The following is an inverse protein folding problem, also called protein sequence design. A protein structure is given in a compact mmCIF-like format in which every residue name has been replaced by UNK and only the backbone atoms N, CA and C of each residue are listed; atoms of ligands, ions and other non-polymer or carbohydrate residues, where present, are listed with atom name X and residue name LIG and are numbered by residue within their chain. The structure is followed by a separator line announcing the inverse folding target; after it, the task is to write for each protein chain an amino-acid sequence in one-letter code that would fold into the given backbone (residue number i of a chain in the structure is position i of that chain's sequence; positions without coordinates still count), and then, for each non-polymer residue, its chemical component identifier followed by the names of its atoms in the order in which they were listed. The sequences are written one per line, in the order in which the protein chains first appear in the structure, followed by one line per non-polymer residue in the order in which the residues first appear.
data_IF_874103049829
#
_entry.id   IF_874103049829
#
_cell.length_a   1.000
_cell.length_b   1.000
_cell.length_c   1.000
_cell.angle_alpha   90.00
_cell.angle_beta   90.00
_cell.angle_gamma   90.00
#
_symmetry.space_group_name_H-M   'P 1'
#
loop_
_entity.id
_entity.type
_entity.pdbx_description
1 polymer ?
#
# COMPACT_ATOMS: atom_id res chain seq x y z
N UNK A 1 -14.57 12.87 39.27
CA UNK A 1 -14.43 11.70 38.45
C UNK A 1 -14.11 11.80 36.81
N UNK A 2 -13.80 12.88 36.38
CA UNK A 2 -13.05 13.71 34.71
C UNK A 2 -11.89 12.95 34.92
N UNK A 3 -10.84 13.78 36.46
CA UNK A 3 -9.99 13.35 35.92
C UNK A 3 -9.13 11.96 36.42
N UNK A 4 -9.84 11.04 36.67
CA UNK A 4 -8.92 9.71 36.29
C UNK A 4 -9.23 8.90 35.72
N UNK A 5 -9.93 9.06 34.48
CA UNK A 5 -10.34 8.69 32.95
C UNK A 5 -8.64 9.33 31.90
N UNK A 6 -8.41 10.92 32.09
CA UNK A 6 -7.22 11.61 31.50
C UNK A 6 -5.96 10.72 32.36
N UNK A 7 -5.87 10.72 33.45
CA UNK A 7 -4.83 9.90 34.03
C UNK A 7 -4.25 8.55 33.32
N UNK A 8 -5.72 7.33 33.13
CA UNK A 8 -5.44 6.25 32.56
C UNK A 8 -5.22 6.05 31.17
N UNK A 9 -5.37 7.50 30.54
CA UNK A 9 -4.78 8.07 29.21
C UNK A 9 -3.65 8.30 28.93
N UNK A 10 -3.26 9.16 29.74
CA UNK A 10 -1.67 9.50 29.81
C UNK A 10 -1.07 8.14 30.36
N UNK A 11 -0.80 7.51 31.31
CA UNK A 11 -0.71 5.89 31.63
C UNK A 11 -0.51 5.17 30.25
N UNK A 12 -1.61 5.48 29.73
CA UNK A 12 -1.76 4.17 28.46
C UNK A 12 -0.42 4.51 27.21
N UNK A 13 -0.64 6.22 27.02
CA UNK A 13 -0.10 6.43 25.98
C UNK A 13 1.26 6.71 26.39
N UNK A 14 2.05 6.82 27.45
CA UNK A 14 3.01 6.60 27.91
C UNK A 14 3.91 5.22 27.53
N UNK A 15 3.01 4.32 28.40
CA UNK A 15 3.66 2.96 27.74
C UNK A 15 3.71 2.47 26.61
N UNK A 16 2.82 3.08 25.60
CA UNK A 16 3.06 2.53 24.49
C UNK A 16 4.73 3.52 23.48
N UNK A 17 4.43 4.73 23.66
CA UNK A 17 5.56 5.19 23.37
C UNK A 17 6.88 4.54 23.70
N UNK A 18 7.07 4.33 25.25
CA UNK A 18 8.35 3.82 25.71
C UNK A 18 8.62 3.05 25.00
N UNK A 19 7.11 1.65 24.63
CA UNK A 19 7.50 0.56 23.99
C UNK A 19 7.91 0.44 22.18
N UNK A 20 7.56 2.03 21.56
CA UNK A 20 8.12 2.31 20.21
C UNK A 20 9.16 2.62 20.32
N UNK A 21 9.66 3.24 21.04
CA UNK A 21 11.14 3.82 21.13
C UNK A 21 11.98 2.53 21.62
N UNK A 22 11.54 1.93 22.27
CA UNK A 22 12.70 0.50 22.38
C UNK A 22 12.44 -0.19 21.07
N UNK A 23 11.50 -0.14 20.57
CA UNK A 23 11.58 -1.06 19.29
C UNK A 23 12.18 -0.21 18.08
N UNK A 24 12.32 1.36 18.22
CA UNK A 24 13.68 1.61 17.90
C UNK A 24 14.79 1.89 17.61
N UNK A 25 15.62 1.28 18.63
CA UNK A 25 16.43 0.77 19.32
C UNK A 25 17.34 -0.10 18.55
N UNK A 26 16.46 -0.98 17.54
CA UNK A 26 16.70 -1.50 16.75
C UNK A 26 17.72 -1.70 15.32
N UNK A 27 18.38 -1.42 15.16
CA UNK A 27 18.90 -1.18 14.06
C UNK A 27 18.20 -1.99 12.11
N UNK A 28 17.79 -2.81 12.99
CA UNK A 28 16.92 -4.02 11.39
C UNK A 28 15.91 -3.66 12.08
N UNK A 29 15.28 -3.29 12.28
CA UNK A 29 13.83 -2.82 12.96
C UNK A 29 13.94 -1.18 11.42
N UNK A 30 14.86 -0.35 11.82
CA UNK A 30 15.16 0.58 10.90
C UNK A 30 14.64 0.90 9.49
N UNK A 31 16.00 -0.68 9.25
CA UNK A 31 16.30 -1.33 7.94
C UNK A 31 15.26 -1.15 7.29
N UNK A 32 14.34 -2.72 7.95
CA UNK A 32 12.99 -3.09 7.53
C UNK A 32 12.08 -1.74 7.17
N UNK A 33 11.21 -1.38 8.09
CA UNK A 33 10.82 -0.13 8.49
C UNK A 33 11.22 1.16 6.62
N UNK A 34 12.10 1.78 6.78
CA UNK A 34 12.85 2.63 5.77
C UNK A 34 12.54 1.90 4.30
N UNK A 35 13.13 0.29 4.41
CA UNK A 35 13.02 -0.33 2.96
C UNK A 35 11.36 -0.23 2.73
N UNK A 36 10.44 -0.95 3.77
CA UNK A 36 9.41 -1.05 2.72
C UNK A 36 8.52 0.05 3.00
N UNK A 37 8.73 1.00 3.83
CA UNK A 37 7.93 2.81 3.83
C UNK A 37 8.66 2.85 2.53
N UNK A 38 9.43 3.20 1.66
CA UNK A 38 10.34 3.16 0.18
C UNK A 38 9.29 2.42 -0.64
N UNK A 39 8.92 1.02 -0.58
CA UNK A 39 8.81 0.44 -1.99
C UNK A 39 6.95 1.11 -1.93
N UNK A 40 6.51 1.25 -0.26
CA UNK A 40 4.69 1.69 -0.19
C UNK A 40 4.76 2.93 -1.03
N UNK A 41 5.74 4.30 -0.60
CA UNK A 41 6.09 4.97 -1.59
C UNK A 41 5.86 5.24 -3.30
N UNK A 42 6.88 3.99 -3.62
CA UNK A 42 6.76 3.20 -4.67
C UNK A 42 5.60 3.04 -5.49
N UNK A 43 4.88 1.99 -4.70
CA UNK A 43 3.55 2.07 -5.05
C UNK A 43 2.75 2.74 -5.02
N UNK A 44 2.95 4.08 -4.26
CA UNK A 44 1.79 5.21 -4.52
C UNK A 44 2.13 6.09 -5.48
N UNK A 45 3.37 6.26 -5.53
CA UNK A 45 4.08 6.89 -6.88
C UNK A 45 3.49 6.35 -8.20
N UNK A 46 3.32 5.20 -8.71
CA UNK A 46 2.99 4.31 -9.71
C UNK A 46 1.51 4.37 -9.84
N UNK A 47 0.72 4.14 -9.11
CA UNK A 47 -0.61 4.08 -8.83
C UNK A 47 -0.93 5.50 -9.20
N UNK A 48 -0.40 6.99 -9.13
CA UNK A 48 -0.83 8.27 -8.94
C UNK A 48 -0.09 8.35 -10.40
N UNK A 49 0.94 7.82 -11.63
CA UNK A 49 1.34 8.06 -12.69
C UNK A 49 0.41 6.84 -13.43
N UNK A 50 -0.31 5.85 -13.16
CA UNK A 50 -1.11 5.40 -13.73
C UNK A 50 -2.48 6.19 -13.97
N UNK A 51 -2.99 6.62 -12.79
CA UNK A 51 -3.82 7.77 -12.30
C UNK A 51 -4.09 9.10 -13.73
N UNK A 52 -2.93 9.66 -13.28
CA UNK A 52 -2.48 10.90 -13.80
C UNK A 52 -2.70 10.59 -15.31
N UNK A 53 -2.05 9.77 -16.27
CA UNK A 53 -1.91 9.11 -17.70
C UNK A 53 -3.29 8.84 -18.25
N UNK A 54 -3.46 7.77 -17.40
CA UNK A 54 -5.21 7.87 -17.70
C UNK A 54 -6.17 8.74 -17.82
N UNK A 55 -6.16 9.76 -16.82
CA UNK A 55 -7.02 10.78 -16.54
C UNK A 55 -6.87 11.82 -18.11
N UNK A 56 -5.44 11.95 -18.17
CA UNK A 56 -4.99 12.66 -19.85
C UNK A 56 -5.33 12.08 -21.10
N UNK A 57 -5.23 10.57 -21.28
CA UNK A 57 -5.65 10.04 -22.57
C UNK A 57 -7.22 9.78 -22.34
N UNK A 58 -7.86 10.22 -21.02
CA UNK A 58 -9.87 10.14 -20.93
C UNK A 58 -10.10 11.66 -21.57
N UNK A 59 -9.49 12.81 -21.58
CA UNK A 59 -9.47 14.13 -21.57
C UNK A 59 -9.90 13.82 -23.00
N UNK A 60 -8.59 13.44 -23.97
CA UNK A 60 -8.67 13.55 -25.64
C UNK A 60 -9.38 12.71 -25.93
N UNK A 61 -9.98 12.02 -25.08
CA UNK A 61 -11.51 10.98 -26.06
C UNK A 61 -12.73 11.58 -25.57
N UNK A 62 -12.39 12.43 -25.07
CA UNK A 62 -14.14 13.11 -23.90
C UNK A 62 -14.85 14.48 -25.35
N UNK A 63 -13.65 14.51 -26.09
CA UNK A 63 -14.04 15.42 -27.78
C UNK A 63 -14.82 14.18 -28.38
N UNK A 64 -15.03 13.49 -28.41
CA UNK A 64 -16.17 12.51 -29.24
C UNK A 64 -17.45 12.15 -27.99
N UNK A 65 -18.45 13.14 -29.09
CA UNK A 65 -19.88 12.73 -28.47
C UNK A 65 -20.89 11.37 -27.93
N UNK A 66 -20.64 10.38 -26.70
CA UNK A 66 -21.39 10.26 -26.06
C UNK A 66 -21.05 10.25 -24.44
N UNK A 67 -21.73 10.53 -23.85
CA UNK A 67 -22.18 11.00 -22.48
C UNK A 67 -22.43 9.45 -21.48
N UNK A 68 -21.65 8.37 -22.13
CA UNK A 68 -21.90 7.31 -21.05
C UNK A 68 -20.47 6.63 -20.63
N UNK A 69 -19.27 7.01 -21.64
CA UNK A 69 -18.00 6.51 -21.32
C UNK A 69 -17.22 7.27 -20.54
N UNK A 70 -17.53 7.36 -19.22
CA UNK A 70 -17.04 7.79 -17.90
C UNK A 70 -15.90 6.76 -17.63
N UNK A 71 -14.20 7.11 -17.68
CA UNK A 71 -13.49 6.28 -16.82
C UNK A 71 -13.41 4.72 -16.52
N UNK A 72 -13.05 4.25 -17.97
CA UNK A 72 -13.31 2.76 -17.70
C UNK A 72 -11.53 2.10 -18.58
N UNK A 73 -10.85 1.82 -17.51
CA UNK A 73 -9.38 1.39 -17.47
C UNK A 73 -9.25 -0.38 -17.60
N UNK A 74 -8.75 -0.33 -18.13
CA UNK A 74 -8.62 -2.21 -18.23
C UNK A 74 -7.41 -2.39 -16.38
N UNK A 75 -7.92 -2.70 -15.72
CA UNK A 75 -7.80 -3.05 -14.67
C UNK A 75 -7.16 -4.82 -14.54
N UNK A 76 -7.82 -5.67 -15.51
CA UNK A 76 -7.30 -7.15 -15.18
C UNK A 76 -7.41 -7.59 -17.08
N UNK A 77 -6.42 -7.94 -17.32
CA UNK A 77 -5.97 -9.19 -18.66
C UNK A 77 -5.80 -10.26 -18.88
N UNK A 78 -6.31 -11.40 -19.23
CA UNK A 78 -6.51 -12.91 -18.76
C UNK A 78 -5.84 -13.06 -20.27
N UNK A 79 -5.19 -14.09 -20.34
CA UNK A 79 -4.56 -14.46 -22.04
C UNK A 79 -5.50 -15.23 -22.41
N UNK A 80 -6.40 -15.72 -21.77
CA UNK A 80 -7.57 -16.84 -22.53
C UNK A 80 -8.89 -16.42 -22.70
N UNK A 81 -9.56 -15.41 -22.31
CA UNK A 81 -10.33 -14.63 -22.70
C UNK A 81 -10.26 -13.10 -22.70
N UNK A 82 -8.82 -12.32 -23.09
CA UNK A 82 -8.78 -11.12 -22.92
C UNK A 82 -9.18 -9.71 -21.71
N UNK A 83 -9.71 -8.81 -21.84
CA UNK A 83 -10.28 -8.13 -20.65
C UNK A 83 -11.43 -8.51 -20.19
N UNK A 84 -11.32 -8.63 -18.57
CA UNK A 84 -12.30 -9.06 -17.89
C UNK A 84 -12.25 -8.38 -17.06
N UNK A 85 -11.93 -7.40 -16.28
CA UNK A 85 -12.00 -6.31 -15.45
C UNK A 85 -11.52 -4.51 -15.86
N UNK A 86 -13.15 -4.24 -15.95
CA UNK A 86 -12.71 -2.42 -16.61
C UNK A 86 -13.59 -1.91 -15.76
N UNK A 87 -12.73 -1.11 -14.84
CA UNK A 87 -13.47 -0.29 -13.91
C UNK A 87 -12.67 1.07 -13.58
N UNK A 88 -13.38 2.15 -12.60
CA UNK A 88 -12.42 3.00 -12.43
C UNK A 88 -10.56 3.12 -12.14
N UNK A 89 -10.66 4.18 -12.73
CA UNK A 89 -9.10 3.92 -12.22
C UNK A 89 -8.43 4.37 -11.20
N UNK A 90 -9.23 5.17 -10.21
CA UNK A 90 -9.28 4.97 -8.96
C UNK A 90 -8.86 3.98 -8.06
N UNK A 91 -9.69 2.81 -8.54
CA UNK A 91 -9.09 1.60 -7.95
C UNK A 91 -8.19 1.38 -7.88
N UNK A 92 -7.37 1.73 -8.53
CA UNK A 92 -5.42 1.80 -8.74
C UNK A 92 -4.83 1.90 -7.26
N UNK A 93 -5.48 2.76 -6.68
CA UNK A 93 -4.96 3.23 -5.11
C UNK A 93 -5.35 1.66 -4.10
N UNK A 94 -6.22 1.11 -4.47
CA UNK A 94 -6.67 0.65 -3.74
C UNK A 94 -5.09 -0.42 -3.17
N UNK A 95 -4.68 -0.73 -4.12
CA UNK A 95 -3.06 -1.79 -3.54
C UNK A 95 -2.30 -1.09 -3.06
N UNK A 96 -1.98 0.31 -2.88
CA UNK A 96 -1.21 0.79 -2.07
C UNK A 96 -1.87 0.32 -1.01
N UNK A 97 -3.09 1.34 -0.72
CA UNK A 97 -3.87 0.83 0.36
C UNK A 97 -3.72 -0.44 1.45
N UNK A 98 -3.76 -1.13 0.41
CA UNK A 98 -3.55 -2.86 1.51
C UNK A 98 -2.50 -2.73 1.67
N UNK A 99 -0.99 -2.76 1.24
CA UNK A 99 0.30 -2.21 1.39
C UNK A 99 0.52 -1.77 2.89
N UNK A 100 -0.36 -0.42 2.80
CA UNK A 100 0.02 -0.23 3.90
C UNK A 100 -1.31 -0.02 5.23
N UNK A 101 -2.04 -0.81 5.03
CA UNK A 101 -3.00 -1.70 6.00
C UNK A 101 -1.83 -2.69 6.82
N UNK A 102 -1.72 -3.61 5.97
CA UNK A 102 -0.77 -4.40 6.14
C UNK A 102 0.61 -4.39 7.01
N UNK A 103 1.23 -3.28 6.57
CA UNK A 103 2.24 -2.67 7.25
C UNK A 103 1.61 -2.35 9.02
N UNK A 104 0.33 -1.84 8.77
CA UNK A 104 0.18 -0.87 10.18
C UNK A 104 -0.42 -2.67 11.25
N UNK A 105 -1.09 -3.14 11.07
CA UNK A 105 -1.50 -4.48 11.29
C UNK A 105 -0.06 -5.34 11.81
N UNK A 106 0.94 -5.47 10.72
CA UNK A 106 2.01 -6.55 11.15
C UNK A 106 2.69 -5.99 12.57
N UNK A 107 2.83 -4.02 12.55
CA UNK A 107 3.45 -3.15 13.54
C UNK A 107 3.19 -3.19 14.97
N UNK A 108 1.73 -3.59 14.65
CA UNK A 108 0.75 -3.86 16.33
C UNK A 108 0.95 -5.38 16.39
N UNK A 109 1.02 -6.02 15.84
CA UNK A 109 1.71 -7.55 15.95
C UNK A 109 3.31 -7.47 16.54
N UNK A 110 4.14 -6.59 16.19
CA UNK A 110 5.52 -6.60 16.20
C UNK A 110 5.55 -5.91 17.61
N UNK A 111 5.13 -4.60 17.97
CA UNK A 111 4.61 -4.53 19.45
C UNK A 111 4.53 -5.18 20.60
N UNK A 112 3.70 -6.34 19.92
CA UNK A 112 3.46 -7.29 21.28
C UNK A 112 4.63 -8.32 21.31
N UNK A 113 4.97 -8.78 20.11
CA UNK A 113 5.82 -10.09 20.19
C UNK A 113 7.10 -9.71 20.33
N UNK A 114 7.94 -8.51 19.95
CA UNK A 114 9.63 -8.10 19.54
C UNK A 114 10.07 -8.30 20.64
N UNK A 115 9.72 -8.14 22.13
CA UNK A 115 10.63 -8.73 22.70
C UNK A 115 10.61 -10.56 23.33
N UNK A 116 9.67 -11.07 22.80
CA UNK A 116 9.83 -12.29 23.14
C UNK A 116 10.83 -13.31 22.10
N UNK A 117 10.64 -12.99 21.01
CA UNK A 117 11.14 -13.25 19.25
C UNK A 117 11.90 -12.55 18.65
N UNK A 118 12.80 -12.63 18.42
CA UNK A 118 13.57 -11.64 17.04
C UNK A 118 13.29 -12.46 15.99
N UNK A 119 12.88 -14.12 15.90
CA UNK A 119 12.37 -14.22 14.73
C UNK A 119 11.23 -13.97 14.25
N UNK A 120 10.15 -14.27 14.50
CA UNK A 120 8.99 -13.63 14.88
C UNK A 120 8.52 -11.85 14.13
N UNK A 121 9.65 -11.16 15.02
CA UNK A 121 10.30 -9.59 14.41
C UNK A 121 10.68 -9.94 12.85
N UNK A 122 11.18 -10.56 12.56
CA UNK A 122 11.96 -10.92 11.28
C UNK A 122 10.88 -11.68 10.55
N UNK A 123 9.93 -12.46 10.64
CA UNK A 123 8.65 -12.94 9.62
C UNK A 123 7.78 -11.99 9.38
N UNK A 124 7.30 -11.54 10.41
CA UNK A 124 6.51 -10.00 10.58
C UNK A 124 6.96 -9.09 9.47
N UNK A 125 8.13 -8.57 9.61
CA UNK A 125 8.64 -7.55 8.99
C UNK A 125 9.30 -8.20 7.11
N UNK A 126 9.54 -9.08 7.21
CA UNK A 126 9.35 -10.16 5.95
C UNK A 126 8.11 -9.98 5.15
N UNK A 127 7.24 -10.59 5.72
CA UNK A 127 5.87 -10.87 5.49
C UNK A 127 5.22 -9.26 4.38
N UNK A 128 5.47 -8.36 5.31
CA UNK A 128 4.85 -6.93 4.57
C UNK A 128 5.76 -6.41 3.61
N UNK A 129 7.17 -6.78 3.42
CA UNK A 129 8.22 -6.50 2.16
C UNK A 129 7.51 -7.11 1.13
N UNK A 130 8.05 -8.42 1.55
CA UNK A 130 7.02 -9.57 0.20
C UNK A 130 5.56 -9.10 -0.20
N UNK A 131 4.72 -8.49 0.47
CA UNK A 131 3.55 -8.38 0.26
C UNK A 131 3.47 -7.33 -0.57
N UNK A 132 3.87 -5.84 0.03
CA UNK A 132 4.66 -4.82 -0.70
C UNK A 132 5.20 -4.71 -2.03
N UNK A 133 6.35 -5.60 -2.31
CA UNK A 133 7.03 -6.02 -3.40
C UNK A 133 5.80 -6.91 -4.99
N UNK A 134 4.81 -7.59 -4.30
CA UNK A 134 3.61 -8.19 -5.04
C UNK A 134 3.22 -7.13 -5.32
N UNK A 135 2.39 -6.13 -4.59
CA UNK A 135 1.50 -5.30 -4.88
C UNK A 135 2.51 -4.39 -5.87
N UNK A 136 3.59 -4.10 -6.04
CA UNK A 136 4.33 -3.21 -6.54
C UNK A 136 4.69 -3.58 -8.07
N UNK A 137 4.77 -5.05 -8.14
CA UNK A 137 4.56 -6.07 -9.88
C UNK A 137 3.54 -5.85 -9.76
N UNK A 138 2.07 -6.15 -9.50
CA UNK A 138 1.17 -5.94 -9.68
C UNK A 138 0.81 -4.85 -10.41
N UNK A 139 1.20 -3.37 -9.69
CA UNK A 139 1.10 -2.00 -9.93
C UNK A 139 1.98 -2.08 -11.35
N UNK A 140 3.38 -2.59 -11.71
CA UNK A 140 3.84 -2.06 -12.88
C UNK A 140 3.51 -3.34 -14.23
N UNK A 141 2.93 -4.33 -14.05
CA UNK A 141 1.81 -5.62 -14.97
C UNK A 141 0.41 -4.38 -15.28
N UNK A 142 0.23 -3.85 -14.32
CA UNK A 142 -1.64 -3.03 -15.13
C UNK A 142 -0.74 -1.71 -15.80
N UNK A 143 0.54 -1.12 -15.12
CA UNK A 143 1.00 0.23 -16.12
C UNK A 143 1.44 -0.33 -17.88
N UNK A 144 1.94 -1.85 -17.78
CA UNK A 144 2.79 -1.81 -19.06
C UNK A 144 1.75 -2.59 -19.90
N UNK A 145 0.59 -3.32 -19.64
CA UNK A 145 -0.46 -3.95 -20.34
C UNK A 145 -1.61 -2.66 -21.04
N UNK A 146 -1.58 -1.43 -20.08
CA UNK A 146 -2.20 -0.20 -20.67
C UNK A 146 -1.18 0.68 -21.37
N UNK A 147 -0.40 0.55 -21.14
CA UNK A 147 0.49 1.77 -21.81
C UNK A 147 1.96 1.53 -22.32
N UNK A 148 1.78 0.60 -22.68
CA UNK A 148 2.90 -0.38 -23.54
C UNK A 148 2.38 -1.68 -24.00
N UNK A 149 1.87 -1.21 -25.20
CA UNK A 149 1.38 -2.67 -25.11
C UNK A 149 2.85 -3.32 -26.13
N UNK A 150 2.83 -4.61 -26.13
CA UNK A 150 4.22 -4.99 -26.68
C UNK A 150 3.73 -5.75 -28.48
N UNK A 151 3.94 -4.78 -29.21
CA UNK A 151 3.42 -5.38 -30.49
C UNK A 151 4.92 -5.56 -30.89
#
# INVERSE_FOLDING_TARGET
MINNLSSYFYLGWRKILEIILDLFDYLYIKIYLAIILFINLSNWTIAKVISDKTKQDLYISQYSNSDSVKDLFILHYNVDFGINLVGRVERVYIMPLFGLLILIINLFLLLYFYKNNKFISHLLLTSVFLVNVFLLMALASIYLINFRPII
#
